data_IF_945958287885
#
_entry.id   IF_945958287885
#
_cell.length_a   1.000
_cell.length_b   1.000
_cell.length_c   1.000
_cell.angle_alpha   90.00
_cell.angle_beta   90.00
_cell.angle_gamma   90.00
#
_symmetry.space_group_name_H-M   'P 1'
#
loop_
_entity.id
_entity.type
_entity.pdbx_description
1 polymer ?
#
# COMPACT_ATOMS: atom_id res chain seq x y z
N UNK A 1 -11.73 8.49 -9.19
CA UNK A 1 -10.90 9.22 -7.61
C UNK A 1 -10.25 7.94 -6.80
N UNK A 2 -8.67 9.18 -6.66
CA UNK A 2 -8.12 7.99 -5.82
C UNK A 2 -8.50 7.78 -4.62
N UNK A 3 -9.05 8.30 -3.74
CA UNK A 3 -10.26 8.41 -2.98
C UNK A 3 -11.34 8.11 -2.48
N UNK A 4 -12.56 7.42 -3.88
CA UNK A 4 -13.68 7.10 -4.00
C UNK A 4 -14.57 8.23 -3.30
N UNK A 5 -14.60 9.11 -3.43
CA UNK A 5 -15.18 10.31 -3.16
C UNK A 5 -14.54 11.42 -1.30
N UNK A 6 -14.13 10.51 -0.67
CA UNK A 6 -13.19 10.99 0.44
C UNK A 6 -12.29 11.94 0.12
N UNK A 7 -12.09 12.68 -0.61
CA UNK A 7 -10.62 13.79 -0.95
C UNK A 7 -10.84 14.86 0.53
N UNK A 8 -9.67 14.96 0.81
CA UNK A 8 -9.66 15.77 1.73
C UNK A 8 -9.74 17.17 0.94
N UNK A 9 -10.95 17.82 2.08
CA UNK A 9 -11.78 18.99 1.33
C UNK A 9 -10.38 20.47 2.36
N UNK A 10 -10.16 21.34 1.69
CA UNK A 10 -10.10 22.54 2.73
C UNK A 10 -10.82 23.61 2.34
N UNK A 11 -11.36 24.35 3.50
CA UNK A 11 -11.60 25.75 3.27
C UNK A 11 -10.92 26.97 4.13
N UNK A 12 -11.11 28.21 3.30
CA UNK A 12 -10.29 29.48 3.92
C UNK A 12 -11.36 29.87 4.76
N UNK A 13 -10.57 29.86 5.72
CA UNK A 13 -11.08 30.45 6.72
C UNK A 13 -10.59 31.94 7.53
N UNK A 14 -11.21 33.14 7.81
CA UNK A 14 -11.33 34.45 7.72
C UNK A 14 -10.56 34.27 9.90
N UNK A 15 -9.49 34.34 10.05
CA UNK A 15 -8.89 34.11 11.62
C UNK A 15 -8.24 35.58 11.39
N UNK A 16 -8.90 36.65 12.44
CA UNK A 16 -8.21 37.54 12.98
C UNK A 16 -7.36 38.25 12.02
N UNK A 17 -8.47 38.59 10.85
CA UNK A 17 -8.21 39.55 9.54
C UNK A 17 -7.10 38.93 8.45
N UNK A 18 -6.77 37.69 8.48
CA UNK A 18 -6.00 36.86 7.58
C UNK A 18 -6.38 36.08 7.20
N UNK A 19 -6.25 35.51 5.87
CA UNK A 19 -6.52 34.07 5.54
C UNK A 19 -5.97 33.00 5.70
N UNK A 20 -6.29 32.08 6.35
CA UNK A 20 -5.97 30.68 6.74
C UNK A 20 -6.24 29.32 6.00
N UNK A 21 -6.03 28.91 5.39
CA UNK A 21 -6.47 27.55 4.83
C UNK A 21 -6.19 26.39 5.87
N UNK A 22 -7.49 25.88 6.21
CA UNK A 22 -8.51 24.78 7.55
C UNK A 22 -8.83 23.40 6.38
N UNK A 23 -8.01 22.88 6.83
CA UNK A 23 -7.88 21.41 6.47
C UNK A 23 -9.17 20.47 7.35
N UNK A 24 -10.36 20.40 6.18
CA UNK A 24 -11.69 20.00 7.11
C UNK A 24 -11.37 18.24 7.05
N UNK A 25 -10.57 17.66 7.96
CA UNK A 25 -11.06 16.29 8.14
C UNK A 25 -11.93 15.17 8.58
N UNK A 26 -12.99 15.23 7.63
CA UNK A 26 -14.51 15.04 7.46
C UNK A 26 -14.49 13.29 7.86
N UNK A 27 -13.38 12.72 8.34
CA UNK A 27 -14.06 11.97 9.77
C UNK A 27 -11.77 10.96 9.75
N UNK A 28 -11.87 10.73 11.17
CA UNK A 28 -11.00 9.82 11.75
C UNK A 28 -10.73 8.61 10.54
N UNK A 29 -11.69 8.30 10.02
CA UNK A 29 -11.28 7.30 8.71
C UNK A 29 -9.99 7.65 8.37
N UNK A 30 -9.89 9.37 7.59
CA UNK A 30 -9.04 9.90 6.55
C UNK A 30 -7.38 9.90 7.15
N UNK A 31 -7.85 10.49 8.47
CA UNK A 31 -6.64 10.35 9.41
C UNK A 31 -5.78 8.88 9.27
N UNK A 32 -7.25 8.03 9.57
CA UNK A 32 -6.52 6.62 9.76
C UNK A 32 -5.85 5.98 8.32
N UNK A 33 -6.55 5.97 7.15
CA UNK A 33 -6.22 5.97 6.06
C UNK A 33 -5.08 6.64 5.52
N UNK A 34 -4.74 7.65 5.73
CA UNK A 34 -3.59 8.31 5.84
C UNK A 34 -2.33 8.07 6.59
N UNK A 35 -2.47 7.85 7.32
CA UNK A 35 -1.15 7.28 8.50
C UNK A 35 -1.17 5.77 7.49
N UNK A 36 -2.10 5.25 7.47
CA UNK A 36 -1.88 3.42 6.97
C UNK A 36 -0.78 3.98 5.50
N UNK A 37 -1.29 4.82 4.52
CA UNK A 37 -0.93 5.33 3.53
C UNK A 37 0.98 5.44 3.63
N UNK A 38 1.23 6.28 4.99
CA UNK A 38 2.57 6.51 5.23
C UNK A 38 3.02 5.59 5.45
N UNK A 39 2.55 4.61 6.32
CA UNK A 39 3.18 3.02 6.90
C UNK A 39 3.55 1.98 5.93
N UNK A 40 2.64 2.24 4.94
CA UNK A 40 2.96 1.52 4.10
C UNK A 40 3.81 1.65 3.06
N UNK A 41 4.21 3.60 2.79
CA UNK A 41 5.54 3.69 1.76
C UNK A 41 6.61 3.90 2.66
N UNK A 42 6.73 4.36 3.91
CA UNK A 42 8.04 4.09 4.55
C UNK A 42 8.71 3.14 4.33
N UNK A 43 9.91 2.87 4.33
CA UNK A 43 10.93 1.86 3.59
C UNK A 43 11.26 0.96 5.19
N UNK A 44 11.01 2.14 5.86
CA UNK A 44 12.03 1.51 7.42
C UNK A 44 10.74 1.06 8.60
N UNK A 45 9.07 1.33 7.34
CA UNK A 45 8.06 0.06 8.19
C UNK A 45 8.25 -0.82 8.31
N UNK A 46 7.83 -1.69 9.45
CA UNK A 46 7.69 -3.32 9.43
C UNK A 46 5.93 -3.43 8.77
N UNK A 47 5.24 -2.74 8.30
CA UNK A 47 4.10 -3.09 7.71
C UNK A 47 4.52 -3.24 6.58
N UNK A 48 3.96 -4.10 5.22
CA UNK A 48 4.48 -3.97 4.05
C UNK A 48 3.21 -4.58 2.92
N UNK A 49 3.17 -4.91 1.87
CA UNK A 49 2.18 -5.17 1.16
C UNK A 49 2.86 -7.03 0.54
N UNK A 50 1.71 -7.85 0.61
CA UNK A 50 2.70 -9.42 0.24
C UNK A 50 2.65 -9.27 -1.32
N UNK A 51 3.65 -9.67 -1.73
CA UNK A 51 4.13 -9.74 -3.13
C UNK A 51 3.11 -11.09 -3.63
N UNK A 52 2.56 -11.99 -3.76
CA UNK A 52 1.56 -13.24 -3.73
C UNK A 52 0.31 -12.44 -3.72
N UNK A 53 -0.48 -12.29 -2.33
CA UNK A 53 -1.80 -12.13 -2.49
C UNK A 53 -2.32 -10.33 -2.14
N UNK A 54 -1.34 -10.00 -2.29
CA UNK A 54 -1.26 -8.50 -2.60
C UNK A 54 -2.20 -8.11 -0.77
N UNK A 55 -2.11 -8.32 -0.04
CA UNK A 55 -2.71 -8.15 1.17
C UNK A 55 -1.53 -7.92 2.53
N UNK A 56 -1.94 -6.19 3.11
CA UNK A 56 -1.37 -5.56 3.88
C UNK A 56 -0.62 -6.83 5.12
N UNK A 57 0.34 -6.46 5.43
CA UNK A 57 0.94 -7.29 7.03
C UNK A 57 2.04 -6.69 7.26
N UNK A 58 2.36 -6.98 8.69
CA UNK A 58 3.15 -6.58 10.19
C UNK A 58 4.64 -7.92 9.50
N UNK A 59 5.38 -7.22 8.81
CA UNK A 59 6.89 -8.25 8.91
C UNK A 59 7.40 -8.56 10.38
N UNK A 60 7.58 -9.44 10.77
CA UNK A 60 7.84 -10.42 11.49
C UNK A 60 9.57 -9.58 11.82
N UNK A 61 10.25 -9.53 10.56
CA UNK A 61 11.79 -9.55 10.10
C UNK A 61 11.74 -8.23 9.06
N UNK A 62 13.28 -7.72 9.30
CA UNK A 62 13.30 -6.74 8.19
C UNK A 62 13.90 -7.79 6.57
N UNK A 63 13.05 -7.60 5.49
CA UNK A 63 13.31 -8.21 4.41
C UNK A 63 12.32 -9.11 4.47
N UNK A 64 10.57 -9.61 5.04
CA UNK A 64 9.89 -10.45 4.89
C UNK A 64 9.16 -9.59 3.44
N UNK A 65 9.25 -10.55 2.64
CA UNK A 65 7.96 -9.87 1.71
C UNK A 65 6.90 -10.93 1.42
N UNK A 66 6.21 -11.44 2.54
CA UNK A 66 5.04 -12.68 2.18
C UNK A 66 4.54 -12.55 3.68
N UNK A 67 3.28 -12.42 3.75
CA UNK A 67 2.61 -12.43 4.58
C UNK A 67 2.80 -13.92 5.56
N UNK A 68 3.37 -15.07 4.68
CA UNK A 68 3.14 -16.37 5.17
C UNK A 68 4.29 -17.53 4.40
N UNK A 69 4.25 -18.73 4.85
CA UNK A 69 5.08 -19.12 3.76
C UNK A 69 4.30 -19.65 2.70
N UNK A 70 3.23 -19.98 2.88
CA UNK A 70 2.11 -20.63 2.03
C UNK A 70 2.11 -19.89 1.07
N UNK A 71 2.24 -18.34 1.03
CA UNK A 71 2.17 -17.28 -0.14
C UNK A 71 3.68 -17.45 -0.34
N UNK A 72 4.89 -17.31 -0.15
CA UNK A 72 6.17 -17.48 -0.70
C UNK A 72 6.00 -18.90 -1.12
N UNK A 73 5.54 -20.43 -0.94
CA UNK A 73 5.82 -21.13 -1.80
C UNK A 73 4.86 -20.96 -3.14
N UNK A 74 3.42 -20.94 -3.13
CA UNK A 74 2.84 -20.61 -4.57
C UNK A 74 3.10 -19.35 -5.20
N UNK A 75 3.88 -18.41 -4.54
CA UNK A 75 4.65 -17.33 -5.21
C UNK A 75 5.41 -18.13 -6.57
N UNK A 76 6.66 -18.81 -5.83
CA UNK A 76 7.66 -19.51 -6.17
C UNK A 76 7.04 -20.45 -7.57
N UNK A 77 6.17 -21.04 -7.13
CA UNK A 77 5.67 -22.12 -7.97
C UNK A 77 4.81 -21.59 -9.34
N UNK A 78 4.13 -20.50 -9.04
CA UNK A 78 3.80 -19.76 -10.72
C UNK A 78 4.85 -19.05 -11.17
N UNK A 79 5.85 -18.32 -10.87
CA UNK A 79 7.13 -18.05 -10.97
C UNK A 79 8.13 -18.92 -12.03
N UNK A 80 8.32 -20.27 -11.06
CA UNK A 80 8.86 -21.05 -12.12
C UNK A 80 8.13 -21.76 -13.22
N UNK A 81 7.10 -21.92 -13.10
CA UNK A 81 6.22 -22.45 -14.53
C UNK A 81 6.06 -21.51 -15.18
N UNK A 82 6.03 -20.61 -15.34
CA UNK A 82 5.99 -19.07 -15.82
C UNK A 82 7.37 -19.26 -16.85
N UNK A 83 8.70 -19.35 -16.08
CA UNK A 83 9.61 -19.26 -16.79
C UNK A 83 10.19 -20.71 -18.01
N UNK A 84 9.28 -21.88 -16.93
CA UNK A 84 9.22 -23.23 -17.96
C UNK A 84 8.18 -22.68 -19.10
N UNK A 85 7.46 -22.00 -19.56
CA UNK A 85 6.39 -21.65 -20.33
C UNK A 85 6.91 -21.02 -21.25
N UNK A 86 8.00 -19.49 -20.71
CA UNK A 86 9.26 -19.07 -21.71
C UNK A 86 9.85 -20.02 -22.34
N UNK A 87 10.52 -20.72 -21.69
CA UNK A 87 11.77 -21.33 -22.40
C UNK A 87 11.28 -22.28 -23.45
N UNK A 88 9.63 -22.69 -23.25
CA UNK A 88 9.45 -23.80 -24.15
C UNK A 88 8.48 -22.90 -25.81
N UNK A 89 8.64 -21.82 -25.77
CA UNK A 89 8.33 -20.75 -26.60
C UNK A 89 10.23 -20.04 -27.29
N UNK A 90 10.93 -20.13 -26.65
CA UNK A 90 11.84 -19.89 -27.15
C UNK A 90 12.74 -20.59 -27.69
N UNK A 91 12.21 -22.32 -28.23
CA UNK A 91 12.77 -23.24 -28.85
C UNK A 91 11.95 -23.93 -29.99
N UNK A 92 11.72 -23.20 -30.64
CA UNK A 92 10.49 -23.48 -31.68
C UNK A 92 10.62 -22.66 -32.51
#
# INVERSE_FOLDING_TARGET
SAFGGISPTYRIALEKDAPVIVWDFHSLLIMVQMCFSFMLTDKDSDMRMCKHCKKAFVASRKGNEFCSQKCKNQFNVYKSREKKKGNKSDNR
#
